data_IF_504866297649
#
_entry.id   IF_504866297649
#
_cell.length_a   1.000
_cell.length_b   1.000
_cell.length_c   1.000
_cell.angle_alpha   90.00
_cell.angle_beta   90.00
_cell.angle_gamma   90.00
#
_symmetry.space_group_name_H-M   'P 1'
#
loop_
_entity.id
_entity.type
_entity.pdbx_description
1 polymer ?
#
# COMPACT_ATOMS: atom_id res chain seq x y z
N UNK A 1 -23.06 53.60 -33.38
CA UNK A 1 -22.72 52.06 -33.49
C UNK A 1 -23.45 51.08 -33.97
N UNK A 2 -24.30 50.79 -35.54
CA UNK A 2 -25.57 50.33 -35.55
C UNK A 2 -25.69 48.32 -35.18
N UNK A 3 -26.03 47.90 -34.13
CA UNK A 3 -25.66 46.80 -33.83
C UNK A 3 -26.54 46.11 -34.88
N UNK A 4 -25.76 45.28 -35.62
CA UNK A 4 -26.31 44.50 -37.04
C UNK A 4 -27.11 42.93 -36.33
N UNK A 5 -27.95 43.13 -36.27
CA UNK A 5 -28.97 42.02 -35.82
C UNK A 5 -29.10 41.18 -36.88
N UNK A 6 -28.08 39.97 -36.40
CA UNK A 6 -27.93 39.27 -37.39
C UNK A 6 -28.29 37.82 -36.31
N UNK A 7 -29.52 37.15 -37.18
CA UNK A 7 -30.05 35.94 -36.88
C UNK A 7 -28.78 34.73 -36.52
N UNK A 8 -28.79 33.74 -35.19
CA UNK A 8 -28.14 33.00 -34.83
C UNK A 8 -27.87 31.89 -36.03
N UNK A 9 -28.77 31.71 -36.52
CA UNK A 9 -28.77 30.49 -37.58
C UNK A 9 -27.78 30.91 -38.72
N UNK A 10 -27.62 32.00 -39.21
CA UNK A 10 -27.22 32.64 -40.60
C UNK A 10 -25.68 32.99 -39.61
N UNK A 11 -25.38 33.10 -38.58
CA UNK A 11 -24.31 33.54 -37.60
C UNK A 11 -22.71 32.28 -37.44
N UNK A 12 -24.21 30.70 -37.86
CA UNK A 12 -24.14 29.60 -37.07
C UNK A 12 -23.20 29.01 -38.02
N UNK A 13 -24.05 29.07 -39.34
CA UNK A 13 -23.59 29.03 -40.80
C UNK A 13 -22.84 29.54 -41.30
N UNK A 14 -22.75 30.90 -40.97
CA UNK A 14 -20.93 31.38 -41.26
C UNK A 14 -19.92 31.10 -40.45
N UNK A 15 -19.74 30.61 -39.23
CA UNK A 15 -18.97 30.22 -38.49
C UNK A 15 -18.56 28.78 -38.70
N UNK A 16 -19.37 27.93 -39.26
CA UNK A 16 -19.44 26.42 -39.42
C UNK A 16 -19.57 25.33 -38.49
N UNK A 17 -20.74 26.02 -37.29
CA UNK A 17 -21.07 25.91 -36.47
C UNK A 17 -22.02 25.01 -36.03
N UNK A 18 -22.78 24.12 -35.78
CA UNK A 18 -24.33 23.90 -35.37
C UNK A 18 -24.86 24.52 -34.24
N UNK A 19 -26.45 24.96 -34.88
CA UNK A 19 -26.69 25.72 -33.38
C UNK A 19 -27.01 24.97 -32.38
N UNK A 20 -26.92 23.99 -32.17
CA UNK A 20 -26.69 22.84 -30.91
C UNK A 20 -25.42 22.75 -30.15
N UNK A 21 -24.58 23.40 -30.94
CA UNK A 21 -23.05 23.23 -29.92
C UNK A 21 -23.62 25.20 -29.74
N UNK A 22 -23.66 25.78 -30.40
CA UNK A 22 -23.80 26.85 -29.62
C UNK A 22 -24.45 27.50 -28.78
N UNK A 23 -26.16 26.57 -28.32
CA UNK A 23 -27.34 26.57 -27.49
C UNK A 23 -26.50 25.55 -26.63
N UNK A 24 -25.28 24.64 -26.33
CA UNK A 24 -25.04 24.13 -25.67
C UNK A 24 -24.95 24.71 -24.07
N UNK A 25 -25.45 24.60 -23.22
CA UNK A 25 -24.97 24.97 -22.01
C UNK A 25 -24.69 23.67 -21.15
N UNK A 26 -23.21 23.72 -20.91
CA UNK A 26 -22.93 22.55 -19.57
C UNK A 26 -23.86 22.78 -18.24
N UNK A 27 -24.41 20.95 -18.37
CA UNK A 27 -25.00 21.02 -17.24
C UNK A 27 -23.95 21.21 -15.74
N UNK A 28 -24.11 22.04 -14.76
CA UNK A 28 -23.67 22.18 -13.51
C UNK A 28 -23.53 20.23 -12.82
N UNK A 29 -22.45 19.56 -13.13
CA UNK A 29 -21.78 18.60 -12.13
C UNK A 29 -22.24 18.89 -10.47
N UNK A 30 -22.68 18.29 -9.72
CA UNK A 30 -22.78 18.19 -8.50
C UNK A 30 -21.44 17.24 -8.15
N UNK A 31 -20.06 18.36 -8.04
CA UNK A 31 -18.56 17.88 -8.02
C UNK A 31 -18.41 18.11 -6.11
N UNK A 32 -19.33 18.17 -5.75
CA UNK A 32 -18.64 18.51 -3.67
C UNK A 32 -18.89 16.92 -3.21
N UNK A 33 -19.32 16.49 -2.85
CA UNK A 33 -19.41 14.97 -2.74
C UNK A 33 -18.07 14.13 -3.16
N UNK A 34 -17.87 14.08 -4.07
CA UNK A 34 -16.56 13.77 -5.03
C UNK A 34 -15.32 14.27 -4.58
N UNK A 35 -15.69 15.83 -4.37
CA UNK A 35 -13.98 16.90 -3.93
C UNK A 35 -13.77 16.17 -2.51
N UNK A 36 -14.55 15.99 -2.05
CA UNK A 36 -14.49 15.77 -0.23
C UNK A 36 -14.17 14.52 0.22
N UNK A 37 -14.31 13.67 -0.73
CA UNK A 37 -14.08 12.25 -0.43
C UNK A 37 -12.65 12.29 -1.41
N UNK A 38 -12.40 13.09 -1.85
CA UNK A 38 -10.96 13.57 -2.62
C UNK A 38 -10.04 14.09 -1.66
N UNK A 39 -10.21 15.24 -0.86
CA UNK A 39 -9.31 15.88 -0.23
C UNK A 39 -9.33 14.90 1.16
N UNK A 40 -10.66 13.72 1.43
CA UNK A 40 -10.11 13.09 2.71
C UNK A 40 -8.97 12.45 2.62
N UNK A 41 -8.67 11.96 1.36
CA UNK A 41 -7.66 10.47 1.77
C UNK A 41 -6.32 11.96 0.90
N UNK A 42 -5.99 12.84 0.54
CA UNK A 42 -5.26 13.40 0.10
C UNK A 42 -4.66 14.20 1.46
N UNK A 43 -5.33 14.47 2.33
CA UNK A 43 -5.21 14.74 3.86
C UNK A 43 -4.38 13.58 4.33
N UNK A 44 -5.26 12.55 4.27
CA UNK A 44 -5.00 11.23 5.33
C UNK A 44 -3.60 10.83 4.94
N UNK A 45 -3.72 10.77 3.19
CA UNK A 45 -2.54 10.24 2.41
C UNK A 45 -1.84 10.94 1.98
N UNK A 46 -1.08 11.97 2.15
CA UNK A 46 -0.28 13.32 1.21
C UNK A 46 0.89 12.61 0.10
N UNK A 47 0.84 11.70 0.72
CA UNK A 47 2.38 10.99 -0.32
C UNK A 47 1.53 9.66 -1.66
N UNK A 48 -0.09 9.35 -1.46
CA UNK A 48 -0.86 9.46 -2.44
C UNK A 48 -1.11 10.09 -3.38
N UNK A 49 -0.11 9.70 -4.96
CA UNK A 49 -0.41 9.59 -6.04
C UNK A 49 -2.16 9.81 -6.84
N UNK A 50 -2.72 10.08 -7.69
CA UNK A 50 -3.84 10.24 -7.87
C UNK A 50 -4.16 9.10 -8.36
N UNK A 51 -3.87 7.68 -9.04
CA UNK A 51 -4.32 6.67 -8.82
C UNK A 51 -4.62 5.99 -8.01
N UNK A 52 -3.97 6.00 -6.95
CA UNK A 52 -4.07 5.51 -5.46
C UNK A 52 -5.71 6.30 -4.65
N UNK A 53 -5.38 7.77 -5.16
CA UNK A 53 -6.68 8.42 -4.62
C UNK A 53 -8.00 7.87 -5.11
N UNK A 54 -7.80 7.89 -6.60
CA UNK A 54 -8.73 7.40 -7.68
C UNK A 54 -9.62 6.09 -7.15
N UNK A 55 -8.36 4.94 -6.94
CA UNK A 55 -9.04 3.54 -6.53
C UNK A 55 -9.88 3.43 -5.27
N UNK A 56 -9.45 4.70 -4.33
CA UNK A 56 -9.68 4.59 -3.15
C UNK A 56 -10.97 5.01 -2.94
N UNK A 57 -11.44 5.93 -3.44
CA UNK A 57 -12.57 6.73 -4.11
C UNK A 57 -13.65 5.95 -4.61
N UNK A 58 -13.17 5.31 -5.07
CA UNK A 58 -14.14 4.01 -5.78
C UNK A 58 -14.10 2.98 -4.96
N UNK A 59 -13.19 2.17 -3.96
CA UNK A 59 -14.03 1.51 -3.01
C UNK A 59 -14.38 2.13 -2.10
N UNK A 60 -14.36 3.04 -2.21
CA UNK A 60 -15.64 3.79 -1.08
C UNK A 60 -16.85 3.65 -1.46
N UNK A 61 -17.00 3.12 -2.59
CA UNK A 61 -19.03 3.03 -3.11
C UNK A 61 -19.19 4.52 -4.50
N UNK A 62 -17.59 5.35 -4.33
CA UNK A 62 -18.28 6.51 -5.34
C UNK A 62 -17.90 6.42 -7.25
N UNK A 63 -18.87 5.78 -7.40
CA UNK A 63 -18.96 5.61 -8.85
C UNK A 63 -18.40 6.96 -10.00
N UNK A 64 -16.93 7.22 -10.17
CA UNK A 64 -16.68 8.37 -10.30
C UNK A 64 -15.93 7.83 -11.86
N UNK A 65 -15.78 8.67 -12.94
CA UNK A 65 -14.99 8.52 -13.86
C UNK A 65 -13.59 9.49 -13.60
N UNK A 66 -12.51 8.52 -14.11
CA UNK A 66 -11.37 8.85 -13.69
C UNK A 66 -10.98 9.95 -14.36
N UNK A 67 -11.02 10.55 -15.57
CA UNK A 67 -11.22 11.73 -16.43
C UNK A 67 -12.05 12.35 -15.72
N UNK A 68 -13.02 12.68 -14.80
CA UNK A 68 -13.68 13.63 -13.99
C UNK A 68 -12.65 13.91 -12.68
N UNK A 69 -12.57 12.43 -12.11
CA UNK A 69 -11.47 13.10 -10.78
C UNK A 69 -10.11 13.82 -10.76
N UNK A 70 -9.89 13.37 -12.17
CA UNK A 70 -8.42 13.91 -12.79
C UNK A 70 -8.14 15.22 -12.91
N UNK A 71 -9.57 15.46 -13.80
CA UNK A 71 -10.03 17.03 -13.45
C UNK A 71 -10.07 17.47 -12.19
N UNK A 72 -10.92 17.55 -11.58
CA UNK A 72 -10.86 17.99 -9.87
C UNK A 72 -9.44 17.91 -9.20
N UNK A 73 -8.95 17.10 -9.48
CA UNK A 73 -7.62 16.77 -8.76
C UNK A 73 -6.70 17.59 -8.99
N UNK A 74 -6.50 17.92 -10.54
CA UNK A 74 -5.45 19.05 -10.84
C UNK A 74 -5.83 20.32 -11.22
N UNK A 75 -7.51 20.96 -10.70
CA UNK A 75 -7.53 21.73 -10.41
C UNK A 75 -7.23 22.66 -9.47
N UNK A 76 -7.51 21.35 -8.18
CA UNK A 76 -7.39 21.86 -6.89
C UNK A 76 -5.44 21.76 -6.72
N UNK A 77 -4.97 21.68 -7.31
CA UNK A 77 -3.56 21.56 -7.59
C UNK A 77 -2.82 20.81 -6.69
N UNK A 78 -3.48 19.10 -6.75
CA UNK A 78 -2.89 17.94 -5.91
C UNK A 78 -2.08 17.68 -6.66
N UNK A 79 -1.31 17.63 -7.35
CA UNK A 79 -0.44 17.16 -8.61
C UNK A 79 0.94 17.15 -7.39
N UNK A 80 1.10 15.61 -7.58
CA UNK A 80 2.50 15.33 -6.73
C UNK A 80 3.78 16.01 -7.57
N UNK A 81 4.60 16.08 -7.27
CA UNK A 81 6.05 16.86 -7.72
C UNK A 81 6.56 15.41 -8.22
N UNK A 82 7.09 15.30 -9.81
CA UNK A 82 8.00 14.25 -10.00
C UNK A 82 9.09 14.42 -9.75
N UNK A 83 10.18 13.69 -9.04
CA UNK A 83 11.67 13.82 -9.10
C UNK A 83 11.95 13.89 -10.91
N UNK A 84 13.07 14.79 -11.46
CA UNK A 84 13.47 14.16 -12.43
C UNK A 84 13.69 13.13 -12.68
N UNK A 85 14.01 12.20 -13.35
CA UNK A 85 14.69 10.92 -13.81
C UNK A 85 15.84 10.75 -14.04
N UNK A 86 16.83 10.50 -13.15
CA UNK A 86 18.33 11.07 -13.61
C UNK A 86 18.80 9.51 -14.79
N UNK A 87 19.30 9.93 -16.04
CA UNK A 87 19.20 8.92 -16.93
C UNK A 87 20.63 7.72 -16.42
N UNK A 88 20.11 6.75 -16.18
CA UNK A 88 20.91 5.33 -15.09
C UNK A 88 20.96 4.63 -16.63
N UNK A 89 22.38 4.38 -16.94
CA UNK A 89 22.83 3.36 -17.82
C UNK A 89 21.48 1.87 -17.36
N UNK A 90 20.92 1.51 -18.97
CA UNK A 90 20.39 0.27 -18.80
C UNK A 90 21.39 -0.89 -18.12
N UNK A 91 21.13 -1.25 -17.62
CA UNK A 91 21.40 -2.66 -16.68
C UNK A 91 20.54 -3.76 -17.08
N UNK A 92 20.80 -5.14 -17.22
CA UNK A 92 20.32 -6.21 -17.41
C UNK A 92 19.61 -6.36 -16.50
N UNK A 93 17.97 -5.71 -16.53
CA UNK A 93 17.26 -6.83 -14.97
C UNK A 93 17.11 -8.21 -15.46
N UNK A 94 17.46 -8.78 -14.13
CA UNK A 94 17.03 -10.56 -14.35
C UNK A 94 15.58 -10.39 -12.98
N UNK A 95 14.65 -10.72 -13.74
CA UNK A 95 13.12 -10.75 -13.30
C UNK A 95 13.69 -11.40 -12.13
N UNK A 96 13.10 -10.66 -10.62
CA UNK A 96 13.09 -11.20 -9.33
C UNK A 96 11.76 -12.43 -9.75
N UNK A 97 12.19 -13.79 -9.45
CA UNK A 97 11.18 -14.58 -8.99
C UNK A 97 10.38 -14.57 -8.20
N UNK A 98 9.40 -14.05 -8.61
CA UNK A 98 7.67 -14.27 -7.05
C UNK A 98 7.61 -15.39 -6.82
N UNK A 99 7.17 -15.86 -5.19
CA UNK A 99 6.88 -17.08 -4.82
C UNK A 99 5.29 -17.04 -5.44
N UNK A 100 5.08 -18.16 -5.47
CA UNK A 100 3.00 -18.78 -6.01
C UNK A 100 2.20 -18.31 -4.87
N UNK A 101 2.64 -18.77 -3.61
CA UNK A 101 1.75 -18.35 -3.18
C UNK A 101 1.91 -17.97 -1.27
N UNK A 102 1.55 -17.80 -0.64
CA UNK A 102 1.84 -16.49 0.81
C UNK A 102 2.57 -17.77 1.42
N UNK A 103 3.87 -17.50 2.11
CA UNK A 103 4.65 -18.08 3.27
C UNK A 103 5.75 -18.84 2.48
N UNK A 104 5.63 -18.61 1.12
CA UNK A 104 6.81 -19.35 0.55
C UNK A 104 8.48 -18.50 0.47
N UNK A 105 8.00 -17.31 0.80
CA UNK A 105 9.48 -16.27 0.51
C UNK A 105 8.82 -15.35 1.66
N UNK A 106 9.46 -15.23 3.02
CA UNK A 106 10.04 -13.73 3.46
C UNK A 106 10.94 -12.99 3.55
N UNK A 107 10.94 -12.13 3.02
CA UNK A 107 12.30 -10.95 2.64
C UNK A 107 12.43 -9.94 3.85
N UNK A 108 13.74 -10.13 4.83
CA UNK A 108 14.15 -9.12 5.59
C UNK A 108 15.21 -8.54 5.49
N UNK A 109 14.90 -7.51 6.13
CA UNK A 109 16.47 -6.55 5.72
C UNK A 109 15.83 -5.44 7.62
N UNK A 110 17.09 -4.57 7.23
CA UNK A 110 17.33 -3.73 8.33
C UNK A 110 17.23 -1.96 7.88
N UNK A 111 16.29 -1.22 8.43
CA UNK A 111 17.13 0.33 8.60
C UNK A 111 17.63 0.95 9.36
N UNK A 112 18.27 1.83 8.72
CA UNK A 112 18.55 3.10 10.23
C UNK A 112 18.16 3.83 10.05
N UNK A 113 17.35 4.18 11.21
CA UNK A 113 17.14 6.55 10.99
C UNK A 113 18.01 7.11 12.42
N UNK A 114 17.16 7.74 12.71
CA UNK A 114 17.63 8.86 14.24
C UNK A 114 16.46 9.85 14.67
N UNK A 115 16.28 9.68 15.69
CA UNK A 115 15.09 10.81 16.60
C UNK A 115 15.29 12.06 16.43
N UNK A 116 14.80 12.51 16.88
CA UNK A 116 14.95 14.10 16.83
C UNK A 116 15.91 14.83 17.99
N UNK A 117 16.25 14.25 18.94
CA UNK A 117 17.24 14.02 19.87
C UNK A 117 18.82 13.86 19.22
N UNK A 118 18.90 13.58 18.35
CA UNK A 118 19.92 12.54 17.35
C UNK A 118 19.83 11.24 18.02
N UNK A 119 19.26 10.82 18.69
CA UNK A 119 19.98 9.25 18.93
C UNK A 119 19.55 7.74 18.08
N UNK A 120 20.51 7.44 17.67
CA UNK A 120 20.36 6.08 16.43
C UNK A 120 19.38 5.38 16.87
N UNK A 121 18.03 4.84 15.79
CA UNK A 121 17.67 3.75 15.66
C UNK A 121 17.70 2.90 14.77
N UNK A 122 17.24 1.35 15.28
CA UNK A 122 17.10 0.92 13.97
C UNK A 122 15.86 -0.36 13.64
N UNK A 123 15.19 -0.21 12.35
CA UNK A 123 14.07 -1.39 12.02
C UNK A 123 14.45 -2.09 11.58
N UNK A 124 13.87 -3.35 11.89
CA UNK A 124 13.54 -4.59 11.79
C UNK A 124 12.68 -4.81 10.74
N UNK A 125 12.21 -5.16 9.64
CA UNK A 125 11.18 -5.65 8.81
C UNK A 125 11.18 -6.44 8.09
N UNK A 126 9.83 -7.18 7.65
CA UNK A 126 9.97 -8.64 7.56
C UNK A 126 8.47 -8.24 6.86
N UNK A 127 8.62 -8.91 5.65
CA UNK A 127 7.70 -9.00 4.40
C UNK A 127 7.25 -10.09 3.81
N UNK A 128 5.71 -10.33 3.15
CA UNK A 128 6.03 -11.78 2.39
C UNK A 128 5.70 -11.09 1.01
N UNK A 129 6.62 -11.90 0.23
CA UNK A 129 6.85 -11.70 -1.14
C UNK A 129 5.87 -11.79 -1.98
N UNK A 130 4.79 -13.21 -1.54
CA UNK A 130 3.70 -13.56 -2.62
C UNK A 130 2.98 -11.88 -2.57
N UNK A 131 2.00 -11.54 -1.39
CA UNK A 131 1.46 -10.38 -1.17
C UNK A 131 2.01 -9.54 -0.87
N UNK A 132 2.96 -9.26 -0.62
CA UNK A 132 3.84 -7.77 -0.17
C UNK A 132 2.97 -7.84 0.99
N UNK A 133 2.51 -8.09 1.91
CA UNK A 133 2.23 -7.99 2.97
C UNK A 133 3.23 -7.52 3.95
N UNK A 134 3.17 -6.63 4.93
CA UNK A 134 4.06 -6.43 5.70
C UNK A 134 3.92 -7.09 7.04
N UNK A 135 4.83 -8.13 7.61
CA UNK A 135 4.37 -8.82 8.30
C UNK A 135 4.72 -8.45 9.64
N UNK A 136 5.95 -7.98 9.65
CA UNK A 136 6.58 -6.96 11.44
C UNK A 136 7.36 -5.47 10.83
N UNK A 137 7.45 -4.97 11.69
CA UNK A 137 8.23 -3.66 11.96
C UNK A 137 8.58 -3.75 13.19
N UNK A 138 10.25 -4.24 13.57
CA UNK A 138 10.43 -3.81 14.92
C UNK A 138 11.07 -3.23 15.03
N UNK A 139 11.28 -2.08 16.14
CA UNK A 139 11.96 -0.71 16.04
C UNK A 139 12.88 -0.79 17.49
N UNK A 140 13.78 -0.91 17.63
CA UNK A 140 15.13 -0.83 18.94
C UNK A 140 16.38 0.00 18.83
N UNK A 141 16.70 0.82 19.34
CA UNK A 141 18.20 1.65 19.44
C UNK A 141 19.20 0.61 19.18
N UNK A 142 19.35 -0.77 19.34
CA UNK A 142 19.85 -1.57 18.88
C UNK A 142 19.14 -3.14 18.79
N UNK A 143 19.49 -3.91 17.45
CA UNK A 143 18.82 -5.16 17.30
C UNK A 143 20.17 -6.16 17.01
N UNK A 144 19.85 -7.25 18.07
CA UNK A 144 20.83 -8.01 17.89
C UNK A 144 20.12 -9.61 17.30
N UNK A 145 20.89 -10.10 17.13
CA UNK A 145 20.21 -11.48 16.54
C UNK A 145 19.52 -12.31 17.16
N UNK A 146 19.63 -12.13 18.39
CA UNK A 146 18.78 -12.90 19.58
C UNK A 146 17.11 -12.17 19.62
N UNK A 147 17.16 -11.27 19.35
CA UNK A 147 16.25 -10.17 19.27
C UNK A 147 15.37 -10.66 17.67
N UNK A 148 15.94 -10.74 16.71
CA UNK A 148 15.60 -11.22 15.27
C UNK A 148 14.66 -12.83 15.43
N UNK A 149 15.27 -13.43 16.10
CA UNK A 149 14.85 -14.60 16.42
C UNK A 149 13.51 -15.10 17.15
N UNK A 150 13.62 -14.00 18.18
CA UNK A 150 12.27 -14.14 19.08
C UNK A 150 11.43 -13.45 17.92
N UNK A 151 11.28 -12.50 17.24
CA UNK A 151 10.65 -11.77 16.36
C UNK A 151 9.67 -12.93 15.08
N UNK A 152 10.91 -13.64 14.79
CA UNK A 152 10.61 -14.60 14.02
C UNK A 152 9.75 -15.98 14.76
N UNK A 153 9.99 -15.87 16.00
CA UNK A 153 9.19 -17.27 16.93
C UNK A 153 7.73 -16.56 16.65
N UNK A 154 7.26 -15.51 17.02
CA UNK A 154 6.42 -14.80 17.24
C UNK A 154 5.23 -14.74 15.41
N UNK A 155 6.13 -14.53 14.82
CA UNK A 155 5.59 -14.62 13.27
C UNK A 155 5.17 -15.81 13.05
N UNK A 156 6.02 -16.77 13.19
CA UNK A 156 5.98 -18.22 12.92
C UNK A 156 4.56 -18.52 13.67
N UNK A 157 4.46 -18.15 15.16
CA UNK A 157 3.18 -18.94 15.43
C UNK A 157 1.89 -18.20 15.35
N UNK A 158 1.86 -17.09 14.73
CA UNK A 158 0.81 -16.02 14.47
C UNK A 158 0.50 -16.42 12.89
N UNK A 159 1.69 -16.67 11.99
CA UNK A 159 0.82 -16.18 10.54
C UNK A 159 1.46 -18.06 9.79
N UNK A 160 2.16 -18.75 10.60
CA UNK A 160 2.59 -20.20 10.25
C UNK A 160 4.31 -20.06 9.44
N UNK A 161 4.69 -21.02 9.15
CA UNK A 161 6.30 -20.83 9.37
C UNK A 161 6.38 -20.66 7.60
N UNK A 162 6.88 -19.99 7.18
CA UNK A 162 7.52 -19.63 5.82
C UNK A 162 8.42 -21.05 5.13
N UNK A 163 8.40 -20.84 4.06
CA UNK A 163 9.59 -21.74 3.14
C UNK A 163 11.23 -21.88 3.34
N UNK A 164 11.08 -20.66 3.54
CA UNK A 164 12.40 -19.82 3.43
C UNK A 164 12.36 -18.76 3.32
N UNK A 165 13.75 -17.77 4.11
CA UNK A 165 14.00 -16.50 4.62
C UNK A 165 14.80 -15.91 3.60
N UNK A 166 14.52 -14.95 2.74
CA UNK A 166 15.19 -14.42 2.10
C UNK A 166 16.08 -12.86 2.89
N UNK A 167 17.27 -12.75 3.03
CA UNK A 167 18.02 -11.82 4.25
C UNK A 167 19.19 -11.16 3.18
N UNK A 168 19.07 -9.87 3.41
CA UNK A 168 20.68 -9.33 3.28
C UNK A 168 22.02 -9.98 3.80
N UNK A 169 23.42 -9.26 3.80
CA UNK A 169 24.26 -9.81 4.41
C UNK A 169 24.98 -8.94 5.73
N UNK A 170 23.54 -8.51 6.42
CA UNK A 170 24.09 -8.26 7.50
C UNK A 170 24.64 -8.92 8.44
N UNK A 171 25.36 -8.38 9.43
CA UNK A 171 26.31 -9.36 10.56
C UNK A 171 25.02 -9.98 11.34
N UNK A 172 23.79 -9.45 11.21
CA UNK A 172 23.12 -10.89 12.07
C UNK A 172 22.76 -11.76 11.63
N UNK A 173 22.24 -11.10 10.50
CA UNK A 173 22.31 -12.83 9.73
C UNK A 173 22.75 -13.60 9.25
N UNK A 174 24.20 -13.31 9.78
CA UNK A 174 25.24 -14.20 9.33
C UNK A 174 25.48 -14.79 10.84
N UNK A 175 24.98 -14.17 11.69
CA UNK A 175 25.55 -14.90 13.16
C UNK A 175 25.27 -15.92 13.40
N UNK A 176 25.95 -17.00 14.40
CA UNK A 176 25.93 -17.85 14.10
C UNK A 176 24.35 -18.54 15.46
N UNK A 177 23.86 -17.90 15.58
CA UNK A 177 22.44 -17.87 16.78
C UNK A 177 21.70 -17.62 15.26
N UNK A 178 21.61 -16.99 14.23
CA UNK A 178 20.65 -16.69 13.06
C UNK A 178 20.22 -18.05 12.34
N UNK A 179 21.81 -18.69 12.20
CA UNK A 179 22.15 -20.12 11.62
C UNK A 179 21.72 -21.08 12.65
N UNK A 180 22.20 -21.81 13.24
CA UNK A 180 21.66 -22.39 14.18
C UNK A 180 19.89 -22.24 14.74
N UNK A 181 19.36 -21.11 14.45
CA UNK A 181 17.52 -21.07 14.58
C UNK A 181 17.16 -21.68 13.42
N UNK A 182 17.97 -20.71 12.13
CA UNK A 182 17.06 -21.52 11.22
C UNK A 182 17.16 -22.82 10.82
N UNK A 183 18.41 -23.48 11.16
CA UNK A 183 18.64 -24.94 11.24
C UNK A 183 17.34 -25.59 12.51
N UNK A 184 17.44 -25.19 13.38
CA UNK A 184 16.36 -25.94 14.93
C UNK A 184 14.91 -25.10 13.87
N UNK A 185 14.44 -24.63 13.17
CA UNK A 185 13.52 -25.10 12.68
C UNK A 185 12.88 -25.20 10.98
N UNK A 186 14.20 -25.97 10.85
CA UNK A 186 13.92 -26.11 9.30
C UNK A 186 13.96 -25.11 8.47
N UNK A 187 14.33 -24.16 8.60
CA UNK A 187 13.71 -22.79 7.60
C UNK A 187 15.49 -22.75 6.79
N UNK A 188 15.56 -22.61 5.38
CA UNK A 188 17.19 -22.46 4.40
C UNK A 188 16.67 -20.79 4.72
N UNK A 189 18.18 -20.07 5.01
CA UNK A 189 18.32 -18.59 5.17
C UNK A 189 19.04 -18.73 3.28
N UNK A 190 18.20 -17.86 2.37
CA UNK A 190 18.48 -17.27 1.35
C UNK A 190 19.44 -16.08 1.35
N UNK A 191 20.86 -15.96 0.94
CA UNK A 191 21.61 -15.03 1.02
C UNK A 191 21.08 -13.98 -0.22
N UNK A 192 21.26 -12.94 -0.40
CA UNK A 192 21.42 -12.33 -1.98
C UNK A 192 22.93 -11.79 -2.36
N UNK A 193 22.98 -12.19 -3.40
CA UNK A 193 24.26 -11.92 -3.93
C UNK A 193 25.09 -10.90 -3.65
N UNK A 194 26.17 -10.56 -3.52
CA UNK A 194 27.19 -9.26 -3.38
C UNK A 194 26.90 -8.77 -5.23
N UNK A 195 26.77 -7.14 -4.49
CA UNK A 195 26.41 -6.31 -5.65
C UNK A 195 24.80 -6.52 -6.43
N UNK A 196 24.29 -7.56 -6.05
CA UNK A 196 22.57 -7.55 -6.98
C UNK A 196 21.73 -7.07 -5.82
N UNK A 197 21.27 -6.00 -5.47
CA UNK A 197 20.64 -5.80 -4.55
C UNK A 197 18.87 -5.90 -4.97
N UNK A 198 18.79 -6.13 -6.38
CA UNK A 198 17.91 -6.20 -6.81
C UNK A 198 16.60 -7.63 -6.33
N UNK A 199 17.81 -8.39 -6.38
CA UNK A 199 17.15 -9.77 -5.44
C UNK A 199 16.20 -9.59 -4.23
N UNK A 200 16.75 -8.10 -3.65
CA UNK A 200 15.85 -7.62 -2.36
C UNK A 200 14.71 -6.49 -2.69
N UNK A 201 14.67 -6.11 -3.99
CA UNK A 201 13.88 -5.56 -4.33
C UNK A 201 12.17 -4.74 -3.66
N UNK A 202 11.58 -5.87 -3.11
CA UNK A 202 10.37 -5.93 -2.69
C UNK A 202 10.53 -5.21 -1.36
N UNK A 203 11.77 -5.72 -0.51
CA UNK A 203 11.76 -4.64 1.13
C UNK A 203 12.50 -3.60 0.63
N UNK A 204 12.93 -3.58 -0.51
CA UNK A 204 13.83 -2.41 -0.67
C UNK A 204 12.84 -1.14 -1.33
N UNK A 205 11.81 -1.72 -1.90
CA UNK A 205 10.03 -0.93 -2.34
C UNK A 205 9.11 -0.51 -1.23
N UNK A 206 9.31 -1.39 -0.32
CA UNK A 206 8.53 -1.48 1.10
C UNK A 206 9.15 0.15 1.90
N UNK A 207 10.67 -0.29 2.13
CA UNK A 207 11.53 0.50 2.78
C UNK A 207 11.16 2.29 2.35
N UNK A 208 10.82 2.47 0.98
CA UNK A 208 10.90 3.34 0.41
C UNK A 208 9.94 3.75 0.73
N UNK A 209 8.43 3.10 0.67
CA UNK A 209 7.07 3.72 1.05
C UNK A 209 7.20 4.08 2.62
N UNK A 210 7.37 2.98 3.67
CA UNK A 210 7.58 3.44 4.82
C UNK A 210 8.75 4.54 5.56
N UNK A 211 9.48 4.91 4.97
CA UNK A 211 10.44 6.11 5.10
C UNK A 211 9.50 7.30 4.48
N UNK A 212 8.73 7.51 3.60
CA UNK A 212 8.22 8.50 2.85
C UNK A 212 6.54 8.59 3.38
N UNK A 213 6.06 7.48 4.05
CA UNK A 213 5.07 7.83 5.06
C UNK A 213 5.06 7.87 6.07
N UNK A 214 6.34 7.57 7.01
CA UNK A 214 6.18 7.68 8.11
C UNK A 214 7.44 8.15 8.76
N UNK A 215 8.83 8.22 8.58
CA UNK A 215 10.25 8.50 9.48
C UNK A 215 10.75 9.80 8.14
N UNK A 216 9.80 9.95 7.35
CA UNK A 216 10.19 10.80 6.16
C UNK A 216 8.91 11.99 6.81
N UNK A 217 7.92 11.53 7.24
CA UNK A 217 6.84 12.84 7.41
C UNK A 217 6.64 13.02 8.71
N UNK A 218 7.53 12.69 9.78
CA UNK A 218 6.96 13.23 10.99
C UNK A 218 8.31 12.98 11.80
N UNK A 219 8.68 13.93 12.66
CA UNK A 219 9.83 14.07 13.41
C UNK A 219 9.30 13.35 14.96
N UNK A 220 9.95 12.55 15.31
CA UNK A 220 9.82 11.42 16.64
C UNK A 220 11.27 12.13 17.66
N UNK A 221 10.35 12.38 18.61
CA UNK A 221 10.57 12.54 20.15
C UNK A 221 11.09 11.00 20.57
N UNK A 222 10.38 9.93 20.73
CA UNK A 222 10.26 9.36 21.34
C UNK A 222 10.60 7.72 20.36
N UNK A 223 10.95 6.58 20.99
CA UNK A 223 10.19 5.27 20.05
C UNK A 223 8.80 5.02 20.69
N UNK A 224 8.44 5.23 21.43
CA UNK A 224 6.94 5.10 21.61
C UNK A 224 6.48 5.77 20.39
N UNK A 225 6.46 6.79 20.31
CA UNK A 225 5.26 7.72 19.19
C UNK A 225 5.70 7.07 17.92
N UNK A 226 7.35 6.45 17.64
CA UNK A 226 7.40 6.05 16.24
C UNK A 226 6.40 4.34 15.83
N UNK A 227 6.99 4.02 16.75
CA UNK A 227 5.95 2.35 17.25
C UNK A 227 4.77 2.57 17.10
N UNK A 228 4.00 3.72 17.68
CA UNK A 228 2.65 3.73 17.67
C UNK A 228 2.00 3.89 16.03
N UNK A 229 3.26 4.86 15.71
CA UNK A 229 2.98 5.59 14.25
C UNK A 229 2.80 4.36 13.01
N UNK A 230 3.70 3.74 13.54
CA UNK A 230 4.13 2.42 12.67
C UNK A 230 3.65 1.25 12.14
N UNK A 231 2.75 0.97 13.94
CA UNK A 231 1.29 0.18 13.58
C UNK A 231 0.01 1.02 12.98
N UNK A 232 0.12 1.65 12.92
CA UNK A 232 -1.22 2.57 12.14
C UNK A 232 -0.46 2.05 10.70
N UNK A 233 0.93 2.15 10.29
CA UNK A 233 1.03 2.35 9.13
C UNK A 233 1.06 0.89 8.34
N UNK A 234 1.77 0.23 9.62
CA UNK A 234 1.36 -1.99 9.14
C UNK A 234 -0.12 -2.04 8.74
N UNK A 235 -0.84 -1.15 9.87
CA UNK A 235 -2.31 -1.41 9.32
C UNK A 235 -2.89 -1.21 7.98
N UNK A 236 -2.79 0.03 7.84
CA UNK A 236 -3.24 1.01 6.84
C UNK A 236 -2.73 0.34 5.21
N UNK A 237 -1.11 0.10 5.35
CA UNK A 237 0.05 -0.53 4.38
C UNK A 237 -1.05 -1.77 3.65
N UNK A 238 -1.46 -2.55 4.98
CA UNK A 238 -1.80 -3.98 4.49
C UNK A 238 -3.16 -4.06 3.68
N UNK A 239 -3.76 -3.35 4.65
CA UNK A 239 -5.73 -3.22 4.43
C UNK A 239 -5.91 -1.76 3.08
N UNK A 240 -5.59 -0.72 3.82
CA UNK A 240 -5.93 0.35 2.79
C UNK A 240 -5.35 0.48 1.65
N UNK A 241 -3.65 0.56 1.46
CA UNK A 241 -3.12 1.04 0.51
C UNK A 241 -3.06 0.19 -0.87
N UNK A 242 -3.29 0.65 -1.98
CA UNK A 242 -3.77 0.60 -3.17
C UNK A 242 -2.85 0.25 -3.38
N UNK A 243 -1.72 -0.59 -3.99
CA UNK A 243 -0.49 -1.53 -4.57
C UNK A 243 -0.68 -1.79 -6.27
N UNK A 244 0.04 -1.28 -7.22
CA UNK A 244 -0.11 -1.24 -8.78
C UNK A 244 0.44 -2.95 -9.15
N UNK A 245 0.75 -3.50 -8.70
CA UNK A 245 1.47 -4.95 -8.62
C UNK A 245 0.27 -5.49 -8.11
N UNK A 246 -0.99 -5.47 -7.69
CA UNK A 246 -1.22 -6.22 -6.97
C UNK A 246 -3.11 -5.45 -7.42
N UNK A 247 -2.90 -4.90 -8.86
CA UNK A 247 -4.16 -4.88 -9.88
C UNK A 247 -5.19 -3.76 -8.99
N UNK A 248 -4.37 -2.20 -7.81
CA UNK A 248 -4.69 -2.14 -7.37
C UNK A 248 -5.30 -2.24 -5.97
N UNK A 249 -5.33 -3.55 -5.62
CA UNK A 249 -5.66 -4.44 -4.09
C UNK A 249 -4.69 -3.91 -2.91
N UNK A 250 -5.26 -3.99 -1.69
CA UNK A 250 -4.14 -4.21 -0.53
C UNK A 250 -3.86 -5.72 -0.57
N UNK A 251 -2.59 -5.74 0.31
CA UNK A 251 -1.78 -6.98 0.27
C UNK A 251 -2.47 -8.08 1.32
N UNK A 252 -3.54 -7.76 1.85
CA UNK A 252 -4.19 -8.41 2.73
C UNK A 252 -5.71 -9.22 1.76
N UNK A 253 -6.05 -8.75 1.14
CA UNK A 253 -6.74 -9.18 0.35
C UNK A 253 -6.29 -10.22 -1.06
N UNK A 254 -4.56 -9.93 -1.27
CA UNK A 254 -4.74 -10.98 -1.84
C UNK A 254 -4.05 -12.47 -0.88
N UNK A 255 -3.76 -12.23 0.05
CA UNK A 255 -3.14 -13.12 0.94
C UNK A 255 -4.46 -14.19 1.14
N UNK A 256 -5.42 -13.37 1.60
CA UNK A 256 -6.37 -14.24 1.98
C UNK A 256 -7.46 -15.18 0.92
N UNK A 257 -7.37 -14.27 -0.20
CA UNK A 257 -7.88 -15.19 -1.40
C UNK A 257 -6.34 -16.63 -1.94
N UNK A 258 -5.57 -16.54 -1.93
CA UNK A 258 -5.05 -17.64 -1.51
C UNK A 258 -4.85 -18.80 -0.32
N UNK A 259 -5.22 -18.07 0.19
CA UNK A 259 -5.64 -19.14 1.30
C UNK A 259 -6.98 -19.35 2.13
N UNK A 260 -7.38 -19.27 1.00
CA UNK A 260 -9.36 -20.19 0.55
C UNK A 260 -8.59 -21.60 -0.52
N UNK A 261 -9.47 -22.41 0.01
CA UNK A 261 -8.83 -23.42 -1.14
C UNK A 261 -9.72 -23.26 -2.17
N UNK A 262 -9.20 -23.15 -3.50
CA UNK A 262 -10.58 -23.55 -4.62
C UNK A 262 -11.40 -24.26 -4.50
N UNK A 263 -12.44 -23.23 -4.52
CA UNK A 263 -13.43 -24.14 -4.81
C UNK A 263 -13.92 -24.84 -6.39
N UNK A 264 -13.63 -25.93 -5.79
CA UNK A 264 -13.73 -26.75 -7.70
C UNK A 264 -15.24 -26.83 -7.73
N UNK A 265 -15.53 -26.20 -8.59
CA UNK A 265 -17.00 -26.01 -8.84
C UNK A 265 -17.39 -27.59 -9.52
N UNK A 266 -17.96 -28.06 -8.47
CA UNK A 266 -18.78 -29.12 -8.43
C UNK A 266 -20.00 -28.62 -8.98
N UNK A 267 -21.14 -28.82 -9.83
CA UNK A 267 -22.09 -28.33 -9.98
C UNK A 267 -22.88 -29.70 -9.33
N UNK A 268 -24.18 -28.98 -9.02
CA UNK A 268 -25.27 -29.77 -8.26
C UNK A 268 -25.33 -30.51 -7.05
N UNK A 269 -25.75 -30.08 -5.65
CA UNK A 269 -26.47 -30.63 -4.84
C UNK A 269 -26.94 -29.77 -4.04
N UNK A 270 -28.31 -29.05 -3.87
CA UNK A 270 -29.24 -28.51 -2.84
C UNK A 270 -28.85 -28.31 -1.39
N UNK A 271 -29.06 -26.94 -1.06
CA UNK A 271 -28.94 -25.83 -0.41
C UNK A 271 -29.28 -26.28 0.85
N UNK A 272 -29.04 -25.47 2.56
CA UNK A 272 -29.40 -24.76 2.66
C UNK A 272 -28.76 -23.59 3.32
N UNK A 273 -29.59 -22.70 3.10
CA UNK A 273 -29.33 -21.17 4.02
C UNK A 273 -28.78 -21.13 5.70
N UNK A 274 -27.90 -20.94 6.04
CA UNK A 274 -27.82 -20.70 7.36
C UNK A 274 -27.97 -18.79 7.64
N UNK A 275 -28.76 -18.30 7.70
CA UNK A 275 -28.62 -17.15 8.71
C UNK A 275 -28.13 -16.50 9.49
N UNK A 276 -27.24 -15.58 9.06
CA UNK A 276 -26.24 -15.12 10.09
C UNK A 276 -26.74 -13.85 10.78
N UNK A 277 -27.40 -14.21 12.45
CA UNK A 277 -28.14 -13.43 13.36
C UNK A 277 -27.13 -12.49 13.48
N UNK A 278 -26.96 -11.20 13.72
CA UNK A 278 -26.51 -10.07 14.29
C UNK A 278 -26.78 -9.85 15.81
N UNK A 279 -25.49 -10.34 16.53
CA UNK A 279 -25.54 -10.53 17.81
C UNK A 279 -25.26 -8.28 18.27
N UNK A 280 -26.30 -8.12 18.29
CA UNK A 280 -26.30 -6.07 18.88
C UNK A 280 -26.10 -6.78 20.53
N UNK A 281 -25.32 -6.13 20.62
CA UNK A 281 -25.40 -5.98 22.44
C UNK A 281 -25.87 -4.71 22.98
N UNK A 282 -26.78 -4.75 23.78
CA UNK A 282 -27.26 -3.53 24.33
C UNK A 282 -26.69 -3.42 25.78
N UNK A 283 -25.61 -2.48 26.09
CA UNK A 283 -25.62 -2.06 27.62
C UNK A 283 -26.60 -1.74 27.63
N UNK A 284 -26.74 -1.79 29.11
CA UNK A 284 -27.91 -1.49 29.99
C UNK A 284 -27.05 -0.62 30.50
N UNK A 285 -27.20 0.68 31.40
CA UNK A 285 -27.20 1.38 32.16
C UNK A 285 -27.82 1.57 33.79
N UNK A 286 -26.93 0.75 34.58
CA UNK A 286 -28.08 1.24 35.93
C UNK A 286 -27.83 2.44 36.07
N UNK A 287 -29.16 3.26 36.72
CA UNK A 287 -29.31 4.24 37.21
C UNK A 287 -28.94 4.07 38.96
N UNK A 288 -28.14 4.57 39.74
CA UNK A 288 -28.36 4.82 40.90
C UNK A 288 -27.00 6.32 41.30
#
# INVERSE_FOLDING_TARGET
MAQCKRSVRRVCKLLGLSQSVYRYAPRPKDDIEVIEHMNHWVTKKPTWGFWKVYTRVRKDGRVVNHKRLHRLYTTAGLNLRRPTKKRVPDRVKEPLCLPIGPNITWSMDFMADRLLNGSKLRTFNVIDDFGREALSITIDTSIRAQYVTRELDKLIEWRGKPERLRVANGPEFIAQEMELWAEHNGIPLTFIEKGRPMQNGLIERFYRTYREEVLDAYLFESLEQLRELTNEFIWSYNNERPHDALLGKPPQIRCARAASPLRLSSASLGAPEVSIQSIVHHDAVPDM
#
